data_IF_015936085885
#
_entry.id   IF_015936085885
#
_cell.length_a   1.000
_cell.length_b   1.000
_cell.length_c   1.000
_cell.angle_alpha   90.00
_cell.angle_beta   90.00
_cell.angle_gamma   90.00
#
_symmetry.space_group_name_H-M   'P 1'
#
loop_
_entity.id
_entity.type
_entity.pdbx_description
1 polymer ?
#
# COMPACT_ATOMS: atom_id res chain seq x y z
N UNK A 1 3.12 -28.17 14.47
CA UNK A 1 2.30 -27.42 14.94
C UNK A 1 0.92 -27.30 15.43
N UNK A 2 -0.05 -27.06 16.37
CA UNK A 2 -1.35 -27.60 16.33
C UNK A 2 -1.98 -26.36 16.83
N UNK A 3 -3.26 -26.43 17.27
CA UNK A 3 -4.45 -25.38 17.16
C UNK A 3 -3.89 -24.44 18.31
N UNK A 4 -3.98 -25.19 19.30
CA UNK A 4 -3.58 -24.76 21.15
C UNK A 4 -2.22 -23.41 20.72
N UNK A 5 -1.74 -23.72 19.66
CA UNK A 5 -0.30 -22.82 19.75
C UNK A 5 -0.82 -21.34 19.05
N UNK A 6 -1.71 -21.55 18.44
CA UNK A 6 -2.68 -19.89 17.73
C UNK A 6 -3.72 -19.16 18.16
N UNK A 7 -5.27 -20.45 18.36
CA UNK A 7 -6.45 -20.05 18.83
C UNK A 7 -6.88 -19.13 19.88
N UNK A 8 -5.83 -19.86 20.95
CA UNK A 8 -5.88 -18.56 22.44
C UNK A 8 -5.81 -17.77 22.54
N UNK A 9 -4.49 -17.27 21.19
CA UNK A 9 -4.40 -15.76 21.29
C UNK A 9 -4.82 -15.18 19.87
N UNK A 10 -5.81 -15.13 19.52
CA UNK A 10 -6.75 -14.66 18.67
C UNK A 10 -8.19 -14.48 18.74
N UNK A 11 -8.40 -13.21 18.98
CA UNK A 11 -9.89 -12.45 19.52
C UNK A 11 -10.81 -12.61 18.21
N UNK A 12 -11.34 -14.22 18.23
CA UNK A 12 -12.39 -14.71 17.15
C UNK A 12 -13.62 -14.19 17.36
N UNK A 13 -14.63 -13.85 16.32
CA UNK A 13 -15.38 -12.82 16.19
C UNK A 13 -16.06 -13.37 15.26
N UNK A 14 -17.21 -12.42 14.64
CA UNK A 14 -18.30 -13.30 13.62
C UNK A 14 -16.92 -13.74 12.45
N UNK A 15 -18.04 -14.40 11.20
CA UNK A 15 -16.70 -14.51 10.39
C UNK A 15 -16.68 -14.08 9.25
N UNK A 16 -17.28 -12.72 9.13
CA UNK A 16 -17.29 -11.52 8.50
C UNK A 16 -16.26 -10.61 9.43
N UNK A 17 -16.07 -10.45 10.27
CA UNK A 17 -15.07 -9.58 10.83
C UNK A 17 -13.78 -10.07 11.04
N UNK A 18 -12.90 -8.98 11.33
CA UNK A 18 -11.19 -9.59 11.43
C UNK A 18 -11.43 -10.33 12.88
N UNK A 19 -10.23 -10.90 12.96
CA UNK A 19 -9.67 -11.78 13.85
C UNK A 19 -8.57 -11.49 14.32
N UNK A 20 -8.29 -10.41 15.17
CA UNK A 20 -6.96 -9.73 15.71
C UNK A 20 -5.78 -10.76 16.39
N UNK A 21 -4.73 -11.16 16.37
CA UNK A 21 -4.07 -11.87 17.08
C UNK A 21 -3.31 -10.62 18.28
N UNK A 22 -3.52 -11.17 19.01
CA UNK A 22 -3.70 -10.58 20.59
C UNK A 22 -1.70 -10.36 21.15
N UNK A 23 -1.34 -12.05 20.65
CA UNK A 23 -0.05 -12.14 21.01
C UNK A 23 1.15 -10.57 20.17
N UNK A 24 2.76 -11.65 20.35
CA UNK A 24 3.39 -10.72 20.46
C UNK A 24 3.58 -10.41 18.43
N UNK A 25 4.22 -9.31 18.13
CA UNK A 25 4.14 -8.69 16.97
C UNK A 25 5.10 -8.05 16.18
N UNK A 26 5.40 -8.11 15.36
CA UNK A 26 6.97 -7.11 14.54
C UNK A 26 6.21 -6.72 13.25
N UNK A 27 6.50 -5.49 12.53
CA UNK A 27 6.21 -5.01 11.59
C UNK A 27 4.93 -5.05 11.27
N UNK A 28 3.69 -4.80 11.95
CA UNK A 28 2.58 -4.89 12.25
C UNK A 28 1.96 -6.42 12.13
N UNK A 29 3.02 -7.25 11.70
CA UNK A 29 2.11 -8.83 11.68
C UNK A 29 2.52 -9.24 13.10
N UNK A 30 1.69 -10.42 13.46
CA UNK A 30 1.55 -11.26 14.16
C UNK A 30 2.75 -12.40 14.36
N UNK A 31 3.17 -13.06 15.51
CA UNK A 31 4.29 -14.06 15.62
C UNK A 31 4.16 -15.33 16.54
N UNK A 32 4.21 -16.28 16.21
CA UNK A 32 3.74 -17.47 17.17
C UNK A 32 5.32 -17.70 17.48
N UNK A 33 6.12 -17.57 18.57
CA UNK A 33 7.28 -18.32 18.75
C UNK A 33 6.96 -19.70 19.18
N UNK A 34 8.01 -20.95 18.80
CA UNK A 34 7.62 -22.02 19.22
C UNK A 34 9.11 -22.45 19.04
N UNK A 35 9.37 -23.72 20.16
CA UNK A 35 10.67 -24.39 20.14
C UNK A 35 10.33 -25.74 19.26
N UNK A 36 11.01 -25.84 18.30
CA UNK A 36 11.21 -27.44 17.86
C UNK A 36 12.61 -27.82 17.58
N UNK A 37 12.68 -28.73 17.67
CA UNK A 37 14.20 -29.81 18.05
C UNK A 37 14.95 -28.57 18.51
N UNK A 38 14.70 -27.95 19.53
CA UNK A 38 15.11 -26.75 20.39
C UNK A 38 15.78 -26.12 19.88
N UNK A 39 15.30 -25.61 18.81
CA UNK A 39 15.56 -24.35 17.98
C UNK A 39 14.19 -23.60 17.89
N UNK A 40 14.21 -22.20 18.02
CA UNK A 40 13.29 -21.02 18.10
C UNK A 40 12.95 -20.52 16.61
N UNK A 41 11.67 -21.30 16.72
CA UNK A 41 10.59 -20.71 15.21
C UNK A 41 9.89 -19.60 15.32
N UNK A 42 9.60 -18.96 14.67
CA UNK A 42 9.11 -18.14 14.43
C UNK A 42 7.90 -17.50 13.19
N UNK A 43 6.77 -18.26 13.85
CA UNK A 43 6.07 -18.21 12.74
C UNK A 43 5.14 -17.36 12.10
N UNK A 44 4.36 -16.56 11.14
CA UNK A 44 3.26 -15.62 11.17
C UNK A 44 2.23 -15.91 11.73
N UNK A 45 1.84 -15.31 12.51
CA UNK A 45 -0.16 -15.78 13.23
C UNK A 45 -0.49 -16.45 11.64
N UNK A 46 -1.00 -14.95 10.75
CA UNK A 46 -1.83 -15.67 9.71
C UNK A 46 -1.45 -17.10 8.99
N UNK A 47 -0.45 -16.99 8.71
CA UNK A 47 0.42 -18.01 8.20
C UNK A 47 0.07 -19.23 8.55
N UNK A 48 0.15 -18.97 9.93
CA UNK A 48 -0.30 -20.07 10.91
C UNK A 48 -1.62 -20.40 10.87
N UNK A 49 -2.80 -19.36 10.97
CA UNK A 49 -4.11 -19.73 11.09
C UNK A 49 -4.28 -20.71 9.28
N UNK A 50 -4.03 -19.87 8.21
CA UNK A 50 -3.94 -20.76 7.20
C UNK A 50 -4.00 -21.92 7.04
N UNK A 51 -2.53 -22.42 7.72
CA UNK A 51 -2.19 -23.59 7.42
C UNK A 51 -2.77 -24.55 8.15
N UNK A 52 -3.18 -23.89 9.29
CA UNK A 52 -4.28 -25.05 10.19
C UNK A 52 -5.75 -25.34 9.87
N UNK A 53 -6.43 -24.31 8.53
CA UNK A 53 -8.08 -24.28 8.45
C UNK A 53 -7.88 -24.84 7.10
N UNK A 54 -7.07 -24.46 6.48
CA UNK A 54 -6.48 -25.18 4.76
C UNK A 54 -6.00 -25.91 4.36
N UNK A 55 -4.47 -26.24 5.03
CA UNK A 55 -3.58 -27.22 4.69
C UNK A 55 -2.52 -26.34 4.26
N UNK A 56 -1.08 -27.10 3.79
CA UNK A 56 -0.11 -26.80 3.17
C UNK A 56 0.05 -25.44 2.26
N UNK A 57 0.98 -24.71 2.60
CA UNK A 57 0.92 -23.01 1.85
C UNK A 57 2.69 -23.77 0.24
N UNK A 58 1.80 -24.13 -0.66
CA UNK A 58 2.62 -24.22 -1.98
C UNK A 58 3.84 -23.20 -1.80
N UNK A 59 4.83 -24.00 -2.42
CA UNK A 59 6.23 -23.41 -2.18
C UNK A 59 6.05 -22.19 -3.26
N UNK A 60 6.82 -20.56 -2.76
CA UNK A 60 6.24 -19.43 -4.02
C UNK A 60 5.47 -18.81 -3.40
N UNK A 61 4.39 -19.72 -2.76
CA UNK A 61 2.96 -18.57 -2.30
C UNK A 61 3.25 -17.70 -1.52
N UNK A 62 2.19 -16.80 -1.18
CA UNK A 62 2.35 -15.66 -0.20
C UNK A 62 0.66 -16.40 0.55
N UNK A 63 0.48 -16.15 1.96
CA UNK A 63 -0.62 -15.78 2.55
C UNK A 63 -0.80 -14.23 2.51
N UNK A 64 -1.57 -13.30 2.32
CA UNK A 64 -1.88 -12.29 1.86
C UNK A 64 -3.72 -11.83 2.48
N UNK A 65 -3.94 -10.68 2.69
CA UNK A 65 -5.00 -10.53 3.60
C UNK A 65 -5.78 -9.40 2.58
N UNK A 66 -7.00 -10.06 2.70
CA UNK A 66 -8.18 -9.34 1.87
C UNK A 66 -9.03 -7.69 2.43
N UNK A 67 -8.36 -8.22 3.48
CA UNK A 67 -8.92 -7.04 4.60
C UNK A 67 -7.91 -5.90 5.37
N UNK A 68 -6.68 -6.27 4.31
CA UNK A 68 -5.32 -5.11 5.24
C UNK A 68 -5.08 -4.86 6.24
N UNK A 69 -5.69 -5.91 7.17
CA UNK A 69 -4.93 -5.84 8.59
C UNK A 69 -4.07 -6.92 8.94
N UNK A 70 -2.57 -6.56 8.85
CA UNK A 70 -1.66 -7.37 9.15
C UNK A 70 -1.62 -8.45 10.36
N UNK A 71 -2.51 -8.22 11.45
CA UNK A 71 -2.66 -9.16 12.58
C UNK A 71 -3.86 -9.76 12.79
N UNK A 72 -4.97 -9.72 11.27
CA UNK A 72 -5.89 -10.29 11.10
C UNK A 72 -5.61 -12.11 10.91
N UNK A 73 -6.49 -12.95 11.83
CA UNK A 73 -5.78 -14.51 11.22
C UNK A 73 -7.54 -15.27 11.42
N UNK A 74 -8.14 -14.35 10.95
CA UNK A 74 -9.67 -14.72 9.93
C UNK A 74 -9.18 -15.56 8.96
N UNK A 75 -9.43 -16.96 8.65
CA UNK A 75 -9.16 -17.37 7.55
C UNK A 75 -9.82 -17.17 5.98
N UNK A 76 -11.26 -16.63 6.33
CA UNK A 76 -11.67 -16.07 5.27
C UNK A 76 -11.39 -14.47 4.91
N UNK A 77 -10.65 -14.02 5.82
CA UNK A 77 -10.14 -12.79 5.25
C UNK A 77 -8.80 -13.23 4.66
N UNK A 78 -8.01 -14.44 4.80
CA UNK A 78 -6.69 -14.42 4.12
C UNK A 78 -7.26 -15.37 2.79
N UNK A 79 -5.62 -15.63 1.95
CA UNK A 79 -6.14 -15.67 0.60
C UNK A 79 -4.41 -16.29 -0.04
N UNK A 80 -4.33 -17.33 -0.92
CA UNK A 80 -2.91 -17.08 -1.27
C UNK A 80 -2.62 -16.37 -2.78
N UNK A 81 -1.69 -15.93 -2.80
CA UNK A 81 -0.65 -15.30 -3.85
C UNK A 81 0.44 -15.31 -3.90
N UNK A 82 1.25 -14.45 -4.43
CA UNK A 82 2.58 -13.98 -5.22
C UNK A 82 3.21 -12.59 -5.07
N UNK A 83 3.49 -12.39 -5.63
CA UNK A 83 4.49 -10.69 -5.42
C UNK A 83 3.74 -9.97 -6.33
N UNK A 84 3.14 -10.34 -7.09
CA UNK A 84 2.30 -9.96 -8.76
C UNK A 84 1.12 -9.92 -7.85
N UNK A 85 0.54 -10.69 -7.19
CA UNK A 85 -0.81 -10.66 -6.99
C UNK A 85 -0.61 -9.20 -6.10
N UNK A 86 0.44 -9.34 -4.91
CA UNK A 86 0.51 -8.33 -3.89
C UNK A 86 0.68 -6.97 -4.26
N UNK A 87 1.34 -7.32 -5.51
CA UNK A 87 1.55 -5.26 -6.13
C UNK A 87 0.52 -5.41 -7.00
N UNK A 88 -0.28 -5.57 -7.63
CA UNK A 88 -1.84 -5.59 -7.77
C UNK A 88 -2.67 -5.64 -7.28
N UNK A 89 -2.75 -5.94 -5.89
CA UNK A 89 -3.72 -5.62 -5.04
C UNK A 89 -3.02 -4.46 -4.32
N UNK A 90 -2.08 -3.95 -4.02
CA UNK A 90 -1.61 -2.85 -3.60
C UNK A 90 -1.70 -1.73 -4.72
N UNK A 91 -1.92 -2.09 -5.98
CA UNK A 91 -2.00 -1.02 -7.05
C UNK A 91 -3.64 -0.59 -7.14
N UNK A 92 -4.11 -1.87 -7.04
CA UNK A 92 -5.48 -1.59 -7.33
C UNK A 92 -6.28 -0.97 -5.97
N UNK A 93 -5.89 -1.32 -4.86
CA UNK A 93 -5.92 -0.13 -3.30
C UNK A 93 -5.31 0.83 -3.55
N UNK A 94 -5.08 1.16 -4.55
CA UNK A 94 -3.81 2.97 -4.46
C UNK A 94 -2.82 3.07 -3.37
N UNK A 95 -2.26 1.92 -2.90
CA UNK A 95 -1.91 2.26 -1.22
C UNK A 95 0.20 2.36 -2.07
N UNK A 96 0.06 2.80 -3.48
CA UNK A 96 1.91 3.15 -3.45
C UNK A 96 1.68 4.09 -3.10
N UNK A 97 3.13 4.42 -2.72
CA UNK A 97 3.59 5.53 -2.70
C UNK A 97 3.74 6.16 -3.52
N UNK A 98 3.18 7.56 -3.31
CA UNK A 98 3.10 8.58 -4.72
C UNK A 98 3.86 10.09 -4.29
N UNK A 99 3.88 10.71 -5.14
CA UNK A 99 4.52 11.83 -5.20
C UNK A 99 6.00 11.78 -3.86
N UNK A 100 5.29 13.20 -3.29
CA UNK A 100 6.29 13.04 -1.71
C UNK A 100 6.34 12.37 -1.33
N UNK A 101 5.30 11.42 -0.91
CA UNK A 101 5.26 10.06 0.05
C UNK A 101 6.26 9.14 -0.36
N UNK A 102 7.12 9.01 -1.89
CA UNK A 102 8.14 8.24 -2.58
C UNK A 102 9.19 8.42 -1.53
N UNK A 103 9.73 7.78 -0.64
CA UNK A 103 11.18 8.03 -0.15
C UNK A 103 12.00 8.80 -0.68
N UNK A 104 12.20 8.45 -2.70
CA UNK A 104 12.63 8.20 -3.02
C UNK A 104 12.09 9.90 -4.15
N UNK A 105 11.32 10.85 -3.64
CA UNK A 105 11.11 12.40 -4.47
C UNK A 105 12.12 12.69 -4.25
N UNK A 106 12.22 13.61 -5.19
CA UNK A 106 13.24 15.06 -4.94
C UNK A 106 12.33 16.35 -4.72
N UNK A 107 11.32 15.92 -4.82
CA UNK A 107 10.12 16.94 -5.44
C UNK A 107 8.90 17.02 -4.33
N UNK A 108 8.15 17.76 -3.71
CA UNK A 108 7.26 17.63 -3.07
C UNK A 108 6.24 18.17 -3.68
N UNK A 109 4.77 17.92 -3.25
CA UNK A 109 3.76 18.22 -4.23
C UNK A 109 3.22 19.53 -4.69
N UNK A 110 4.20 20.31 -3.23
CA UNK A 110 3.68 22.31 -3.55
C UNK A 110 4.95 22.17 -4.77
N UNK A 111 6.12 22.12 -5.22
CA UNK A 111 7.20 21.91 -6.26
C UNK A 111 6.31 21.40 -7.41
N UNK A 112 5.99 20.24 -7.30
CA UNK A 112 5.12 19.90 -8.77
C UNK A 112 3.86 20.84 -8.82
N UNK A 113 3.40 21.15 -8.06
CA UNK A 113 2.22 22.88 -8.45
C UNK A 113 2.52 23.71 -8.92
N UNK A 114 3.56 24.26 -8.23
CA UNK A 114 4.52 25.20 -9.26
C UNK A 114 5.32 25.12 -9.94
N UNK A 115 5.42 24.13 -11.12
CA UNK A 115 6.08 23.32 -12.03
C UNK A 115 4.58 23.90 -12.90
N UNK A 116 3.76 22.93 -12.59
CA UNK A 116 2.55 23.24 -13.35
C UNK A 116 1.59 24.45 -13.62
N UNK A 117 2.11 25.35 -12.86
CA UNK A 117 1.40 26.60 -13.17
C UNK A 117 2.36 27.88 -13.36
N UNK A 118 3.81 27.05 -13.65
CA UNK A 118 4.84 28.10 -14.26
C UNK A 118 4.85 28.46 -15.88
N UNK A 119 4.85 29.81 -16.05
CA UNK A 119 4.94 29.73 -17.41
C UNK A 119 6.39 29.72 -17.48
N UNK A 120 7.66 28.74 -17.28
CA UNK A 120 8.76 29.32 -17.82
C UNK A 120 9.12 27.49 -18.71
N UNK A 121 10.44 27.84 -19.21
CA UNK A 121 10.93 26.83 -19.98
C UNK A 121 11.43 25.43 -19.44
N UNK A 122 11.10 24.42 -19.26
CA UNK A 122 11.21 22.93 -18.72
C UNK A 122 12.92 22.87 -18.02
N UNK A 123 13.83 23.60 -18.78
CA UNK A 123 15.19 23.92 -18.68
C UNK A 123 15.53 25.02 -17.34
N UNK A 124 14.91 26.13 -17.29
CA UNK A 124 14.76 26.95 -16.25
C UNK A 124 14.25 26.32 -14.94
N UNK A 125 12.98 25.41 -15.34
CA UNK A 125 12.36 24.88 -13.73
C UNK A 125 13.71 23.26 -13.42
N UNK A 126 13.73 23.20 -14.37
CA UNK A 126 14.67 21.64 -13.89
C UNK A 126 16.32 22.49 -13.26
N UNK A 127 16.16 23.47 -13.45
CA UNK A 127 17.75 24.18 -12.84
C UNK A 127 16.97 24.43 -11.10
N UNK A 128 16.26 25.66 -11.47
CA UNK A 128 15.24 25.92 -9.92
C UNK A 128 15.06 24.85 -9.29
N UNK A 129 14.71 23.73 -9.26
CA UNK A 129 14.10 22.49 -8.68
C UNK A 129 14.97 21.70 -8.41
N UNK A 130 16.40 21.56 -8.94
CA UNK A 130 17.31 20.63 -8.82
C UNK A 130 17.21 19.19 -9.25
N UNK A 131 15.83 19.37 -10.64
CA UNK A 131 15.59 18.02 -11.18
C UNK A 131 16.29 18.01 -13.04
N UNK A 132 16.10 16.67 -13.47
CA UNK A 132 16.44 16.84 -14.56
C UNK A 132 15.39 18.00 -15.64
N UNK A 133 15.60 18.64 -16.83
CA UNK A 133 14.40 19.51 -18.15
C UNK A 133 13.44 17.82 -18.81
N UNK A 134 14.26 16.59 -18.93
CA UNK A 134 13.00 15.48 -19.01
C UNK A 134 12.38 15.04 -18.16
N UNK A 135 12.41 15.36 -16.72
CA UNK A 135 11.65 14.64 -15.35
C UNK A 135 10.55 16.18 -15.45
N UNK A 136 10.80 17.61 -15.52
CA UNK A 136 10.17 18.70 -16.18
C UNK A 136 9.38 18.74 -17.05
N UNK A 137 10.25 17.52 -18.03
CA UNK A 137 9.11 17.84 -19.24
C UNK A 137 7.52 16.61 -19.02
N UNK A 138 8.25 15.49 -18.69
CA UNK A 138 7.58 14.18 -18.13
C UNK A 138 6.18 14.54 -16.75
N UNK A 139 6.18 15.31 -15.88
CA UNK A 139 5.52 16.26 -15.57
C UNK A 139 4.71 17.00 -16.07
N UNK A 140 5.05 17.87 -16.74
CA UNK A 140 4.08 18.95 -17.66
C UNK A 140 3.17 18.38 -18.58
N UNK A 141 4.04 17.09 -19.22
CA UNK A 141 3.02 15.87 -20.19
C UNK A 141 2.48 14.48 -19.63
N UNK A 142 2.29 14.79 -18.13
CA UNK A 142 1.19 14.23 -17.23
C UNK A 142 1.49 12.68 -17.13
N UNK A 143 2.90 12.63 -17.50
CA UNK A 143 3.91 11.34 -17.31
C UNK A 143 3.98 10.88 -16.32
N UNK A 144 4.62 11.58 -15.53
CA UNK A 144 4.90 11.98 -14.05
C UNK A 144 3.95 13.07 -12.88
N UNK A 145 3.76 12.14 -12.13
CA UNK A 145 3.19 13.35 -11.14
C UNK A 145 1.71 13.11 -11.32
N UNK A 146 0.87 12.11 -11.93
CA UNK A 146 -0.29 12.05 -12.94
C UNK A 146 -1.78 12.25 -11.74
N UNK A 147 -1.19 11.65 -10.40
CA UNK A 147 -2.18 12.08 -9.49
C UNK A 147 -2.67 14.00 -8.94
N UNK A 148 -1.25 14.43 -9.36
CA UNK A 148 -1.79 16.07 -9.17
C UNK A 148 -2.65 16.54 -10.47
N UNK A 149 -2.19 16.18 -11.90
CA UNK A 149 -3.20 17.02 -12.96
C UNK A 149 -4.62 16.26 -13.04
N UNK A 150 -4.94 15.07 -11.96
CA UNK A 150 -6.35 15.17 -12.12
C UNK A 150 -7.31 15.80 -10.90
N UNK A 151 -6.52 17.04 -9.86
CA UNK A 151 -6.94 17.74 -9.00
C UNK A 151 -7.00 19.41 -9.63
N UNK A 152 -6.47 19.54 -10.57
CA UNK A 152 -6.94 20.64 -11.66
C UNK A 152 -7.90 20.88 -12.54
N UNK A 153 -8.30 19.69 -12.70
CA UNK A 153 -9.85 19.59 -13.64
C UNK A 153 -11.19 19.39 -12.97
N UNK A 154 -10.97 19.49 -11.62
CA UNK A 154 -12.05 19.22 -10.55
C UNK A 154 -12.49 20.67 -10.22
N UNK A 155 -11.39 21.45 -9.60
CA UNK A 155 -11.41 22.86 -9.55
C UNK A 155 -11.48 23.92 -10.31
N UNK A 156 -12.45 24.12 -11.48
CA UNK A 156 -12.11 24.99 -12.59
C UNK A 156 -13.39 25.81 -12.21
N UNK A 157 -13.84 26.74 -11.52
CA UNK A 157 -14.69 27.16 -11.72
C UNK A 157 -15.19 27.38 -13.09
N UNK A 158 -16.48 27.01 -12.91
CA UNK A 158 -17.61 27.66 -13.78
C UNK A 158 -17.67 28.93 -14.44
N UNK A 159 -17.35 29.35 -15.79
CA UNK A 159 -16.95 30.74 -15.81
C UNK A 159 -18.44 31.40 -15.85
N UNK A 160 -18.92 31.97 -15.02
CA UNK A 160 -20.73 32.22 -15.22
C UNK A 160 -20.91 32.99 -16.64
N UNK A 161 -21.15 32.85 -17.70
CA UNK A 161 -21.72 33.58 -18.73
C UNK A 161 -22.41 34.78 -18.17
N UNK A 162 -21.83 35.95 -18.25
CA UNK A 162 -22.62 37.10 -17.93
C UNK A 162 -23.46 37.68 -19.51
N UNK A 163 -24.36 37.24 -19.40
CA UNK A 163 -25.53 37.78 -20.97
C UNK A 163 -25.69 39.26 -20.15
N UNK A 164 -24.67 40.17 -21.03
CA UNK A 164 -24.88 41.54 -20.92
C UNK A 164 -26.37 41.74 -21.96
N UNK A 165 -26.82 42.70 -21.30
CA UNK A 165 -28.29 42.96 -22.26
C UNK A 165 -27.51 44.63 -23.50
#
# INVERSE_FOLDING_TARGET
VTPAHLWPRVAVGAPDACWPWTGPHRNGYGYVNLTIDRRRVFLRAHRLAWTLTHGAIPDGADVLHRCDAPRCCNPEHLFLGNDATNAADRNRKGRQARGESNGRARLTDADVRAILAADAPPEALACRYGVSGNHVRAILAGKRWAHMNRTTAVNAPAAACVDGA
#
